data_IF_261894210846
#
_entry.id   IF_261894210846
#
_cell.length_a   1.000
_cell.length_b   1.000
_cell.length_c   1.000
_cell.angle_alpha   90.00
_cell.angle_beta   90.00
_cell.angle_gamma   90.00
#
_symmetry.space_group_name_H-M   'P 1'
#
loop_
_entity.id
_entity.type
_entity.pdbx_description
1 polymer ?
#
# COMPACT_ATOMS: atom_id res chain seq x y z
N UNK A 1 -31.60 10.03 -6.42
CA UNK A 1 -30.15 9.60 -6.96
C UNK A 1 -29.48 8.61 -5.80
N UNK A 2 -29.40 7.13 -6.38
CA UNK A 2 -28.84 6.06 -5.56
C UNK A 2 -26.99 6.08 -5.67
N UNK A 3 -26.58 6.35 -4.49
CA UNK A 3 -25.34 6.52 -4.29
C UNK A 3 -24.44 4.95 -4.50
N UNK A 4 -24.06 4.52 -5.30
CA UNK A 4 -22.98 3.47 -4.80
C UNK A 4 -21.94 4.00 -4.82
N UNK A 5 -21.22 3.53 -3.45
CA UNK A 5 -19.92 4.02 -3.21
C UNK A 5 -19.39 2.41 -3.09
N UNK A 6 -18.63 2.11 -4.06
CA UNK A 6 -17.92 0.69 -4.05
C UNK A 6 -16.79 0.69 -4.86
N UNK A 7 -15.97 0.45 -4.12
CA UNK A 7 -14.20 0.25 -4.89
C UNK A 7 -14.09 -1.48 -5.31
N UNK A 8 -13.68 -1.66 -6.67
CA UNK A 8 -12.88 -2.71 -6.98
C UNK A 8 -11.39 -3.16 -7.34
N UNK A 9 -11.58 -3.70 -6.38
CA UNK A 9 -9.78 -3.97 -6.43
C UNK A 9 -9.34 -5.03 -7.69
N UNK A 10 -8.21 -5.17 -8.43
CA UNK A 10 -7.69 -6.41 -8.89
C UNK A 10 -6.46 -6.34 -9.64
N UNK A 11 -6.00 -7.59 -9.81
CA UNK A 11 -4.61 -7.88 -10.54
C UNK A 11 -4.50 -7.05 -12.05
N UNK A 12 -3.48 -6.25 -12.38
CA UNK A 12 -3.62 -5.50 -13.89
C UNK A 12 -3.65 -6.74 -14.93
N UNK A 13 -2.12 -7.65 -14.86
CA UNK A 13 -2.31 -8.42 -15.56
C UNK A 13 -3.28 -9.89 -15.74
N UNK A 14 -4.36 -9.48 -14.97
CA UNK A 14 -5.24 -10.56 -15.09
C UNK A 14 -6.43 -9.93 -16.11
N UNK A 15 -6.46 -8.47 -16.19
CA UNK A 15 -7.16 -7.73 -17.06
C UNK A 15 -6.35 -7.79 -18.50
N UNK A 16 -5.04 -7.73 -18.45
CA UNK A 16 -4.33 -7.54 -19.58
C UNK A 16 -4.97 -9.03 -20.60
N UNK A 17 -4.69 -10.19 -19.70
CA UNK A 17 -5.08 -11.19 -20.42
C UNK A 17 -5.84 -11.45 -21.37
N UNK A 18 -7.52 -10.76 -21.04
CA UNK A 18 -8.40 -11.25 -21.49
C UNK A 18 -9.23 -10.17 -21.86
N UNK A 19 -8.86 -8.92 -20.92
CA UNK A 19 -9.92 -7.62 -20.83
C UNK A 19 -11.44 -7.78 -20.52
N UNK A 20 -11.44 -8.76 -19.56
CA UNK A 20 -12.98 -8.72 -19.13
C UNK A 20 -13.33 -8.92 -17.86
N UNK A 21 -12.76 -8.26 -16.67
CA UNK A 21 -12.60 -7.97 -15.73
C UNK A 21 -12.98 -6.30 -15.69
N UNK A 22 -12.45 -5.47 -16.31
CA UNK A 22 -13.32 -4.29 -16.27
C UNK A 22 -14.85 -4.60 -17.19
N UNK A 23 -14.89 -5.01 -18.17
CA UNK A 23 -16.12 -5.61 -18.86
C UNK A 23 -17.37 -5.70 -17.70
N UNK A 24 -16.72 -6.80 -16.99
CA UNK A 24 -17.58 -7.44 -15.77
C UNK A 24 -18.00 -6.19 -15.19
N UNK A 25 -17.37 -5.26 -14.53
CA UNK A 25 -17.50 -3.95 -14.04
C UNK A 25 -18.55 -3.29 -14.49
N UNK A 26 -18.67 -2.79 -15.37
CA UNK A 26 -19.23 -2.14 -16.62
C UNK A 26 -20.53 -2.80 -16.86
N UNK A 27 -20.97 -4.27 -16.95
CA UNK A 27 -21.86 -4.73 -16.87
C UNK A 27 -22.58 -4.81 -15.42
N UNK A 28 -22.06 -5.33 -14.31
CA UNK A 28 -22.49 -5.13 -13.07
C UNK A 28 -23.73 -3.67 -12.85
N UNK A 29 -22.38 -2.31 -12.91
CA UNK A 29 -23.06 -1.24 -12.86
C UNK A 29 -23.93 -0.97 -13.82
N UNK A 30 -24.43 -1.46 -15.22
CA UNK A 30 -25.44 -1.17 -15.69
C UNK A 30 -26.44 -2.69 -15.90
N UNK A 31 -26.66 -3.28 -14.78
CA UNK A 31 -27.64 -3.80 -14.02
C UNK A 31 -27.91 -3.33 -13.08
N UNK A 32 -27.45 -2.88 -12.22
CA UNK A 32 -27.85 -2.37 -11.09
C UNK A 32 -27.98 -1.28 -11.16
N UNK A 33 -27.87 0.09 -12.05
CA UNK A 33 -28.36 1.24 -12.60
C UNK A 33 -30.10 0.70 -12.81
N UNK A 34 -30.22 -0.58 -13.98
CA UNK A 34 -31.88 -1.06 -14.43
C UNK A 34 -32.44 -1.86 -13.36
N UNK A 35 -31.80 -1.85 -12.17
CA UNK A 35 -32.81 -2.67 -10.58
C UNK A 35 -33.24 -1.34 -9.84
N UNK A 36 -32.44 -1.07 -9.90
CA UNK A 36 -32.28 0.53 -9.19
C UNK A 36 -33.77 1.76 -9.71
N UNK A 37 -33.63 2.00 -11.35
CA UNK A 37 -34.26 2.61 -11.78
C UNK A 37 -33.90 3.83 -11.17
N UNK A 38 -32.08 4.45 -11.24
CA UNK A 38 -31.57 5.63 -10.82
C UNK A 38 -30.20 5.64 -11.79
N UNK A 39 -29.80 6.69 -11.93
CA UNK A 39 -28.33 6.84 -12.51
C UNK A 39 -27.27 6.76 -11.21
N UNK A 40 -26.11 6.80 -11.36
CA UNK A 40 -25.24 5.89 -10.39
C UNK A 40 -23.85 6.94 -10.67
N UNK A 41 -24.06 7.69 -9.68
CA UNK A 41 -22.79 8.70 -9.99
C UNK A 41 -21.02 8.51 -9.37
N UNK A 42 -20.84 7.44 -8.59
CA UNK A 42 -19.85 7.22 -7.55
C UNK A 42 -19.12 5.70 -7.78
N UNK A 43 -18.98 4.57 -8.77
CA UNK A 43 -18.04 3.93 -8.37
C UNK A 43 -16.74 4.26 -8.69
N UNK A 44 -15.89 3.20 -8.39
CA UNK A 44 -14.79 3.15 -8.43
C UNK A 44 -13.88 2.01 -8.44
N UNK A 45 -13.77 1.99 -9.87
CA UNK A 45 -12.77 0.67 -10.19
C UNK A 45 -11.63 1.23 -10.19
N UNK A 46 -10.37 -0.07 -9.98
CA UNK A 46 -8.71 0.11 -9.74
C UNK A 46 -8.17 0.29 -11.55
N UNK A 47 -8.34 1.21 -12.19
CA UNK A 47 -7.59 1.88 -13.24
C UNK A 47 -7.26 2.75 -12.67
N UNK A 48 -5.58 2.40 -12.65
CA UNK A 48 -4.64 3.57 -12.59
C UNK A 48 -4.90 4.69 -12.50
N UNK A 49 -5.75 5.01 -11.18
CA UNK A 49 -6.31 6.46 -11.00
C UNK A 49 -5.82 6.80 -9.24
N UNK A 50 -4.90 6.51 -9.00
CA UNK A 50 -3.38 6.63 -8.37
C UNK A 50 -2.86 7.53 -9.64
N UNK A 51 -3.01 8.45 -9.67
CA UNK A 51 -1.93 9.50 -10.85
C UNK A 51 -0.67 9.58 -9.78
N UNK A 52 0.26 9.78 -10.69
CA UNK A 52 1.62 10.06 -9.57
C UNK A 52 1.06 11.68 -9.07
N UNK A 53 1.13 11.09 -7.53
CA UNK A 53 0.91 12.28 -6.70
C UNK A 53 -0.74 11.90 -5.91
N UNK A 54 -0.95 11.02 -5.72
CA UNK A 54 -2.17 10.53 -4.92
C UNK A 54 -1.95 10.28 -3.05
N UNK A 55 -1.95 10.09 -2.57
CA UNK A 55 -1.64 9.88 -1.35
C UNK A 55 -2.71 9.52 -1.25
N UNK A 56 -2.37 7.79 -1.02
CA UNK A 56 -2.64 6.35 -0.98
C UNK A 56 -3.52 6.63 0.12
N UNK A 57 -2.72 6.33 1.65
CA UNK A 57 -3.73 6.42 2.91
C UNK A 57 -4.67 7.25 2.97
N UNK A 58 -4.68 8.42 2.87
CA UNK A 58 -6.18 9.72 2.78
C UNK A 58 -6.60 9.39 1.62
N UNK A 59 -6.53 9.29 0.49
CA UNK A 59 -7.45 8.67 -0.60
C UNK A 59 -8.37 7.23 0.01
N UNK A 60 -7.72 6.49 0.47
CA UNK A 60 -8.24 5.12 1.12
C UNK A 60 -9.03 5.33 2.44
N UNK A 61 -8.47 6.59 2.86
CA UNK A 61 -9.33 6.89 4.05
C UNK A 61 -10.93 7.81 3.92
N UNK A 62 -10.57 8.25 2.68
CA UNK A 62 -11.39 9.43 1.77
C UNK A 62 -12.29 8.29 1.51
N UNK A 63 -12.42 7.23 0.73
CA UNK A 63 -12.23 5.97 -0.34
C UNK A 63 -13.29 5.14 1.46
N UNK A 64 -12.94 5.01 2.21
CA UNK A 64 -14.08 4.24 3.30
C UNK A 64 -14.73 5.07 4.18
N UNK A 65 -14.53 6.51 4.21
CA UNK A 65 -15.09 7.18 4.92
C UNK A 65 -16.51 7.43 3.84
N UNK A 66 -16.59 7.58 2.53
CA UNK A 66 -17.10 8.09 1.48
C UNK A 66 -17.90 6.27 1.03
N UNK A 67 -17.10 5.11 0.81
CA UNK A 67 -17.47 4.19 0.36
C UNK A 67 -17.12 2.84 1.16
N UNK A 68 -18.23 2.26 1.87
CA UNK A 68 -18.04 1.62 2.93
C UNK A 68 -18.26 0.27 1.99
N UNK A 69 -17.87 -0.04 0.78
CA UNK A 69 -18.09 -1.65 -0.10
C UNK A 69 -16.65 -1.69 -0.33
N UNK A 70 -16.52 -2.86 -0.78
CA UNK A 70 -15.49 -3.10 -0.93
C UNK A 70 -14.90 -4.88 -1.67
N UNK A 71 -14.74 -4.62 -3.24
CA UNK A 71 -15.02 -5.57 -4.08
C UNK A 71 -13.84 -6.34 -4.38
N UNK A 72 -12.72 -6.99 -3.97
CA UNK A 72 -11.71 -7.89 -4.31
C UNK A 72 -11.98 -8.76 -5.95
N UNK A 73 -11.30 -8.74 -6.33
CA UNK A 73 -11.33 -9.48 -8.01
C UNK A 73 -10.23 -10.65 -7.34
N UNK A 74 -10.61 -11.87 -6.97
CA UNK A 74 -9.71 -12.48 -6.48
C UNK A 74 -9.02 -13.34 -7.60
N UNK A 75 -7.98 -13.66 -7.72
CA UNK A 75 -7.00 -14.52 -8.74
C UNK A 75 -5.47 -15.12 -8.15
N UNK A 76 -5.20 -16.24 -8.68
CA UNK A 76 -4.03 -16.11 -8.20
C UNK A 76 -2.69 -15.37 -8.54
N UNK A 77 -2.91 -14.07 -9.80
CA UNK A 77 -2.30 -13.57 -9.94
C UNK A 77 -2.55 -12.17 -9.04
N UNK A 78 -3.40 -11.71 -7.68
CA UNK A 78 -4.13 -11.10 -7.06
C UNK A 78 -2.84 -11.38 -5.68
N UNK A 79 -2.87 -12.45 -5.08
CA UNK A 79 -2.01 -13.07 -4.21
C UNK A 79 -0.63 -12.93 -4.01
N UNK A 80 -0.01 -13.07 -5.89
CA UNK A 80 1.06 -12.99 -5.91
C UNK A 80 1.70 -11.28 -6.35
N UNK A 81 0.87 -10.53 -6.40
CA UNK A 81 1.07 -9.04 -6.23
C UNK A 81 1.39 -8.39 -4.85
N UNK A 82 2.48 -7.95 -3.89
CA UNK A 82 2.45 -7.25 -2.88
C UNK A 82 1.54 -6.15 -3.09
N UNK A 83 1.51 -5.15 -4.43
CA UNK A 83 0.73 -4.04 -4.32
C UNK A 83 -1.46 -4.57 -3.73
N UNK A 84 -1.43 -5.38 -4.46
CA UNK A 84 -3.19 -5.74 -4.51
C UNK A 84 -2.80 -6.68 -2.96
N UNK A 85 -2.06 -7.16 -2.19
CA UNK A 85 -2.50 -8.29 -1.28
C UNK A 85 -1.84 -6.78 -0.19
N UNK A 86 -1.47 -6.11 -0.51
CA UNK A 86 -1.19 -4.51 0.66
C UNK A 86 -2.24 -3.78 0.58
N UNK A 87 -2.99 -3.58 0.02
CA UNK A 87 -4.70 -2.88 -0.38
C UNK A 87 -5.06 -3.36 0.38
N UNK A 88 -5.41 -5.04 0.27
CA UNK A 88 -6.28 -5.68 0.64
C UNK A 88 -6.19 -6.04 1.77
N UNK A 89 -5.04 -5.72 2.53
CA UNK A 89 -5.20 -6.15 4.37
C UNK A 89 -5.25 -4.68 4.49
N UNK A 90 -4.84 -3.22 4.29
CA UNK A 90 -5.14 -2.20 4.33
C UNK A 90 -6.86 -1.85 4.41
N UNK A 91 -7.47 -2.23 3.36
CA UNK A 91 -8.66 -2.10 3.30
C UNK A 91 -9.41 -2.67 4.83
N UNK A 92 -8.68 -3.84 4.62
CA UNK A 92 -9.69 -5.03 5.33
C UNK A 92 -9.30 -4.30 6.82
N UNK A 93 -8.28 -4.13 7.06
CA UNK A 93 -7.67 -3.43 8.65
C UNK A 93 -8.87 -2.16 9.11
N UNK A 94 -8.94 -1.23 7.97
CA UNK A 94 -9.81 0.02 8.42
C UNK A 94 -11.01 -0.37 8.31
N UNK A 95 -11.46 -1.26 7.73
CA UNK A 95 -13.04 -1.37 7.35
C UNK A 95 -13.78 -2.70 9.16
N UNK A 96 -12.57 -3.14 9.71
CA UNK A 96 -12.65 -4.07 10.91
C UNK A 96 -12.42 -2.91 11.67
N UNK A 97 -11.78 -1.78 12.15
CA UNK A 97 -11.86 -0.92 12.84
C UNK A 97 -13.21 0.02 13.07
N UNK A 98 -13.71 0.43 11.43
CA UNK A 98 -14.71 1.62 11.60
C UNK A 98 -15.87 0.39 11.66
N UNK A 99 -16.39 -0.71 11.35
CA UNK A 99 -17.81 -1.57 11.16
C UNK A 99 -17.78 -2.09 11.99
N UNK A 100 -16.81 -3.16 12.43
CA UNK A 100 -16.58 -4.26 13.59
C UNK A 100 -16.32 -5.48 11.90
N UNK A 101 -15.82 -6.50 12.46
CA UNK A 101 -15.59 -8.20 12.27
C UNK A 101 -17.12 -8.66 11.67
N UNK A 102 -18.76 -7.83 12.42
CA UNK A 102 -20.00 -8.54 11.87
C UNK A 102 -20.74 -7.77 10.32
N UNK A 103 -19.76 -6.45 10.62
CA UNK A 103 -20.71 -5.70 9.42
C UNK A 103 -19.62 -5.56 7.90
N UNK A 104 -19.52 -6.95 7.42
CA UNK A 104 -18.61 -7.18 6.10
C UNK A 104 -18.80 -6.36 5.04
N UNK A 105 -18.35 -5.18 4.99
CA UNK A 105 -18.46 -4.61 3.63
C UNK A 105 -17.39 -4.95 2.74
N UNK A 106 -16.57 -5.73 2.59
CA UNK A 106 -16.03 -6.77 1.68
C UNK A 106 -16.61 -7.81 1.20
N UNK A 107 -16.97 -8.06 -0.01
CA UNK A 107 -17.36 -8.88 -0.93
C UNK A 107 -16.79 -9.36 -1.95
N UNK A 108 -15.70 -10.49 -1.69
CA UNK A 108 -14.70 -10.71 -2.87
C UNK A 108 -15.60 -11.67 -4.01
N UNK A 109 -14.83 -11.57 -5.05
CA UNK A 109 -15.35 -12.41 -6.41
C UNK A 109 -14.19 -13.01 -6.51
N UNK A 110 -14.40 -14.25 -6.80
CA UNK A 110 -13.85 -15.39 -6.99
C UNK A 110 -13.50 -15.81 -8.43
N UNK A 111 -12.99 -15.17 -9.44
CA UNK A 111 -12.86 -14.87 -10.74
C UNK A 111 -11.96 -15.87 -11.35
N UNK A 112 -10.66 -16.80 -10.60
CA UNK A 112 -9.80 -17.56 -10.91
C UNK A 112 -9.80 -18.31 -9.74
N UNK A 113 -9.59 -19.45 -9.66
CA UNK A 113 -9.69 -20.75 -8.71
C UNK A 113 -7.94 -20.45 -7.94
N UNK A 114 -8.04 -20.12 -6.69
CA UNK A 114 -6.78 -19.79 -6.12
C UNK A 114 -6.49 -20.78 -5.54
N UNK A 115 -4.78 -21.43 -5.63
CA UNK A 115 -4.53 -22.85 -4.95
C UNK A 115 -4.98 -22.35 -2.75
N UNK A 116 -4.98 -23.23 -2.69
CA UNK A 116 -5.38 -23.66 -1.07
C UNK A 116 -6.09 -22.03 -0.59
N UNK A 117 -7.02 -21.40 -1.31
CA UNK A 117 -8.24 -20.38 -0.81
C UNK A 117 -8.98 -21.30 -0.01
N UNK A 118 -9.17 -22.56 -0.46
CA UNK A 118 -10.70 -22.77 0.49
C UNK A 118 -10.02 -24.04 1.28
N UNK A 119 -9.00 -23.55 1.49
CA UNK A 119 -8.06 -24.92 2.58
C UNK A 119 -7.82 -24.28 3.84
N UNK A 120 -8.33 -24.60 5.03
CA UNK A 120 -8.71 -24.29 6.46
C UNK A 120 -7.16 -24.32 6.96
N UNK A 121 -6.56 -25.05 6.58
CA UNK A 121 -4.61 -25.35 6.78
C UNK A 121 -3.97 -24.18 6.17
N UNK A 122 -4.15 -23.30 5.56
CA UNK A 122 -3.66 -21.91 4.25
C UNK A 122 -3.33 -21.20 5.45
N UNK A 123 -1.77 -20.93 5.71
CA UNK A 123 -1.29 -20.01 6.60
C UNK A 123 -1.28 -18.44 6.25
N UNK A 124 -2.33 -18.51 4.78
CA UNK A 124 -2.32 -16.90 4.10
C UNK A 124 -3.22 -16.07 5.41
N UNK A 125 -3.70 -15.56 6.42
CA UNK A 125 -4.05 -14.74 6.52
C UNK A 125 -5.26 -13.85 5.75
N UNK A 126 -4.74 -13.36 4.79
CA UNK A 126 -5.44 -12.99 3.99
C UNK A 126 -6.44 -13.61 3.00
N UNK A 127 -5.98 -15.09 2.76
CA UNK A 127 -6.55 -15.72 2.38
C UNK A 127 -7.58 -16.13 2.70
N UNK A 128 -7.25 -16.64 4.30
CA UNK A 128 -8.19 -17.30 5.60
C UNK A 128 -9.16 -16.30 5.58
N UNK A 129 -9.19 -14.63 5.53
CA UNK A 129 -10.65 -13.97 5.72
C UNK A 129 -10.95 -13.65 4.39
N UNK A 130 -10.17 -13.88 3.16
CA UNK A 130 -11.32 -13.96 2.15
C UNK A 130 -12.41 -15.35 2.35
N UNK A 131 -11.85 -16.61 2.58
CA UNK A 131 -12.06 -17.74 2.49
C UNK A 131 -14.10 -17.59 3.86
N UNK A 132 -13.43 -17.29 4.77
CA UNK A 132 -14.23 -17.17 5.72
C UNK A 132 -15.14 -15.98 5.97
N UNK A 133 -15.23 -15.68 4.40
CA UNK A 133 -16.26 -13.96 4.05
C UNK A 133 -17.23 -14.78 3.02
N UNK A 134 -18.35 -14.36 3.05
CA UNK A 134 -19.48 -14.80 2.04
C UNK A 134 -18.68 -14.25 0.89
N UNK A 135 -18.85 -14.92 -0.49
CA UNK A 135 -18.00 -14.45 -1.43
C UNK A 135 -18.89 -14.80 -2.99
N UNK A 136 -18.60 -14.15 -4.18
CA UNK A 136 -19.54 -14.76 -5.31
C UNK A 136 -18.37 -15.44 -6.26
N UNK A 137 -18.84 -16.77 -6.45
CA UNK A 137 -17.77 -17.74 -7.75
C UNK A 137 -17.74 -17.44 -8.86
N UNK A 138 -17.33 -16.49 -9.72
CA UNK A 138 -17.36 -16.57 -11.03
C UNK A 138 -16.47 -17.49 -11.75
N UNK A 139 -15.76 -18.30 -11.63
CA UNK A 139 -14.62 -19.11 -12.26
C UNK A 139 -14.84 -19.75 -13.30
N UNK A 140 -16.58 -20.05 -13.20
CA UNK A 140 -17.16 -20.96 -14.50
C UNK A 140 -17.93 -19.55 -15.16
N UNK A 141 -18.50 -18.34 -14.94
CA UNK A 141 -18.96 -17.61 -15.42
C UNK A 141 -17.69 -16.66 -16.02
N UNK A 142 -16.84 -16.71 -15.95
CA UNK A 142 -15.58 -16.41 -16.85
C UNK A 142 -15.47 -16.51 -17.83
N UNK A 143 -16.08 -18.03 -18.53
CA UNK A 143 -15.76 -18.55 -19.97
C UNK A 143 -17.02 -17.99 -20.73
N UNK A 144 -17.96 -18.10 -20.10
CA UNK A 144 -19.51 -17.74 -20.75
C UNK A 144 -19.65 -16.39 -21.76
N UNK A 145 -20.09 -16.15 -23.03
CA UNK A 145 -20.24 -15.29 -23.77
C UNK A 145 -21.40 -13.95 -22.82
N UNK A 146 -21.06 -12.64 -22.88
CA UNK A 146 -21.61 -11.44 -22.42
C UNK A 146 -22.99 -11.64 -22.84
N UNK A 147 -23.46 -12.10 -23.68
CA UNK A 147 -24.93 -12.07 -24.47
C UNK A 147 -25.58 -13.29 -23.44
N UNK A 148 -24.74 -14.37 -23.14
CA UNK A 148 -25.49 -15.63 -22.68
C UNK A 148 -26.05 -15.15 -21.44
N UNK A 149 -27.31 -16.65 -21.32
CA UNK A 149 -27.88 -16.06 -20.23
C UNK A 149 -27.18 -16.22 -18.77
N UNK A 150 -26.53 -17.34 -19.16
CA UNK A 150 -25.77 -17.66 -17.83
C UNK A 150 -25.12 -16.51 -17.33
N UNK A 151 -24.44 -15.78 -18.17
CA UNK A 151 -23.44 -14.50 -18.17
C UNK A 151 -24.44 -13.57 -17.25
N UNK A 152 -25.49 -12.94 -18.01
CA UNK A 152 -26.35 -12.39 -17.45
C UNK A 152 -26.78 -12.41 -16.37
N UNK A 153 -27.01 -13.60 -15.94
CA UNK A 153 -27.78 -13.97 -14.51
C UNK A 153 -26.64 -14.14 -13.26
N UNK A 154 -25.51 -14.51 -13.64
CA UNK A 154 -24.46 -14.12 -12.47
C UNK A 154 -23.90 -12.25 -12.79
N UNK A 155 -24.38 -11.49 -13.40
CA UNK A 155 -23.76 -10.21 -13.28
C UNK A 155 -25.12 -9.78 -12.33
N UNK A 156 -26.41 -10.11 -12.98
CA UNK A 156 -27.77 -9.81 -11.97
C UNK A 156 -27.25 -10.30 -10.27
N UNK A 157 -26.86 -11.43 -10.54
CA UNK A 157 -26.61 -11.86 -8.66
C UNK A 157 -26.12 -10.79 -8.09
N UNK A 158 -24.63 -10.47 -8.44
CA UNK A 158 -23.66 -9.42 -8.26
C UNK A 158 -24.79 -8.36 -7.84
N UNK A 159 -25.11 -7.48 -8.97
CA UNK A 159 -25.85 -6.34 -8.88
C UNK A 159 -26.83 -6.34 -7.88
N UNK A 160 -27.40 -7.60 -7.78
CA UNK A 160 -28.65 -7.89 -6.62
C UNK A 160 -27.65 -7.42 -5.04
N UNK A 161 -26.74 -8.55 -4.93
CA UNK A 161 -26.11 -8.53 -3.75
C UNK A 161 -25.60 -7.01 -3.23
N UNK A 162 -24.54 -6.44 -4.39
CA UNK A 162 -24.59 -4.93 -4.17
C UNK A 162 -25.61 -3.75 -3.49
N UNK A 163 -26.64 -4.06 -4.14
CA UNK A 163 -27.88 -3.08 -3.27
C UNK A 163 -28.27 -3.91 -2.53
N UNK A 164 -28.65 -4.85 -1.92
CA UNK A 164 -29.04 -5.50 -0.22
C UNK A 164 -27.50 -4.89 0.09
N UNK A 165 -26.61 -5.29 -0.03
CA UNK A 165 -25.23 -3.97 0.88
C UNK A 165 -25.83 -3.03 1.18
N UNK A 166 -26.16 -2.11 -0.37
CA UNK A 166 -25.76 -1.02 -0.31
C UNK A 166 -27.27 0.15 0.53
N UNK A 167 -28.39 -0.88 0.79
CA UNK A 167 -29.53 -0.49 1.30
C UNK A 167 -28.87 -0.49 3.17
N UNK A 168 -28.56 -1.92 3.36
CA UNK A 168 -27.92 -2.22 4.99
C UNK A 168 -27.19 -1.11 5.40
N UNK A 169 -26.38 -0.11 4.50
CA UNK A 169 -25.12 0.77 4.82
C UNK A 169 -25.76 1.99 5.08
N UNK A 170 -26.66 2.42 4.27
CA UNK A 170 -27.81 3.51 4.52
C UNK A 170 -28.62 3.33 5.34
N UNK A 171 -28.95 2.37 5.81
CA UNK A 171 -29.77 2.15 7.13
C UNK A 171 -29.01 2.40 7.99
N UNK A 172 -27.68 2.14 8.24
CA UNK A 172 -27.00 2.52 9.67
C UNK A 172 -27.15 4.32 9.39
N UNK A 173 -26.69 4.44 8.50
CA UNK A 173 -26.17 6.37 8.60
C UNK A 173 -27.90 7.40 9.27
N UNK A 174 -29.49 6.62 8.57
CA UNK A 174 -30.18 7.28 9.03
C UNK A 174 -31.13 7.35 10.38
N UNK A 175 -30.27 7.55 11.52
CA UNK A 175 -30.41 7.91 12.40
C UNK A 175 -30.89 9.27 13.08
N UNK A 176 -31.77 10.32 13.51
CA UNK A 176 -31.33 11.63 12.94
C UNK A 176 -31.30 12.17 14.26
N UNK A 177 -30.63 13.90 13.85
CA UNK A 177 -30.55 15.05 14.56
C UNK A 177 -31.56 15.23 15.83
N UNK A 178 -30.46 15.09 17.16
CA UNK A 178 -31.01 16.33 17.96
C UNK A 178 -29.89 16.70 19.01
N UNK A 179 -29.77 18.00 18.98
CA UNK A 179 -29.22 18.76 19.58
C UNK A 179 -27.79 18.84 20.67
N UNK A 180 -26.91 19.84 20.52
CA UNK A 180 -25.99 20.46 21.43
C UNK A 180 -25.25 19.19 22.86
N UNK A 181 -23.84 19.81 22.58
CA UNK A 181 -22.64 19.87 23.37
C UNK A 181 -22.35 18.61 24.03
N UNK A 182 -20.78 17.92 23.40
CA UNK A 182 -20.22 17.15 23.95
C UNK A 182 -20.66 15.75 23.48
N UNK A 183 -18.98 15.09 23.27
CA UNK A 183 -18.11 14.08 22.47
C UNK A 183 -18.19 14.25 21.23
N UNK A 184 -16.61 15.08 20.37
CA UNK A 184 -15.50 14.90 20.79
C UNK A 184 -14.64 13.00 21.40
N UNK A 185 -15.03 13.00 20.51
CA UNK A 185 -14.24 11.59 20.54
C UNK A 185 -13.28 11.36 19.11
N UNK A 186 -12.08 12.54 18.87
CA UNK A 186 -11.47 12.05 18.54
C UNK A 186 -10.85 11.92 17.39
N UNK A 187 -11.10 12.21 16.24
CA UNK A 187 -10.01 12.55 15.11
C UNK A 187 -9.09 13.38 15.62
N UNK A 188 -7.97 12.87 15.37
CA UNK A 188 -6.57 13.93 15.65
C UNK A 188 -6.50 15.17 15.07
N UNK A 189 -6.61 16.07 15.65
CA UNK A 189 -6.55 17.41 14.57
C UNK A 189 -5.35 17.72 13.97
N UNK A 190 -5.11 18.73 13.37
CA UNK A 190 -4.10 18.53 12.05
C UNK A 190 -2.84 18.87 13.50
N UNK A 191 -3.29 19.49 14.43
CA UNK A 191 -1.80 20.11 15.10
C UNK A 191 -1.19 18.87 16.11
N UNK A 192 -2.08 17.92 16.40
CA UNK A 192 -1.71 16.78 17.16
C UNK A 192 -1.66 15.72 16.40
N UNK A 193 -1.30 15.52 14.76
CA UNK A 193 -0.47 15.22 13.53
C UNK A 193 0.61 15.32 13.71
N UNK A 194 0.72 16.92 13.63
CA UNK A 194 1.64 17.77 13.42
C UNK A 194 3.55 17.11 14.81
N UNK A 195 2.45 17.69 15.99
CA UNK A 195 3.34 17.31 17.36
C UNK A 195 4.03 16.24 17.26
N UNK A 196 3.51 14.77 16.27
CA UNK A 196 3.73 13.71 16.18
C UNK A 196 4.66 13.41 15.22
N UNK A 197 4.77 14.00 14.49
CA UNK A 197 5.94 14.06 13.43
C UNK A 197 7.63 14.04 13.87
N UNK A 198 7.82 15.00 14.74
CA UNK A 198 8.98 14.95 15.39
C UNK A 198 9.13 13.08 15.82
N UNK A 199 8.07 12.86 16.47
CA UNK A 199 8.37 11.54 17.19
C UNK A 199 8.62 10.22 16.35
N UNK A 200 7.59 10.32 15.29
CA UNK A 200 7.62 9.46 14.35
C UNK A 200 8.74 9.36 13.59
N UNK A 201 9.52 10.87 13.06
CA UNK A 201 10.59 10.88 12.60
C UNK A 201 11.35 10.21 12.87
N UNK A 202 11.54 10.68 14.37
CA UNK A 202 12.84 9.61 15.08
C UNK A 202 12.80 8.39 15.12
N UNK A 203 11.52 7.73 15.10
CA UNK A 203 11.08 6.42 15.27
C UNK A 203 11.60 5.81 13.92
N UNK A 204 11.55 6.19 12.68
CA UNK A 204 12.07 5.99 11.09
C UNK A 204 13.14 6.09 11.71
N UNK A 205 14.47 7.01 11.78
CA UNK A 205 15.90 7.15 11.99
C UNK A 205 16.51 5.68 12.98
N UNK A 206 15.64 5.69 14.23
CA UNK A 206 15.70 5.03 14.90
C UNK A 206 15.82 2.81 13.93
N UNK A 207 14.60 3.28 13.69
CA UNK A 207 14.52 1.86 12.90
C UNK A 207 15.17 1.56 11.54
N UNK A 208 15.31 2.49 11.07
CA UNK A 208 16.56 2.74 9.67
C UNK A 208 18.03 2.39 10.34
N UNK A 209 18.19 3.12 11.23
CA UNK A 209 19.81 2.46 12.08
C UNK A 209 19.77 0.98 12.48
N UNK A 210 18.43 1.01 13.17
CA UNK A 210 18.72 -0.87 13.47
C UNK A 210 18.76 -1.87 12.18
N UNK A 211 18.16 -1.66 11.51
CA UNK A 211 18.57 -2.51 10.14
C UNK A 211 19.56 -2.39 9.67
N UNK A 212 20.10 -1.25 9.51
CA UNK A 212 21.47 -0.96 9.04
C UNK A 212 22.05 -1.66 9.75
N UNK A 213 22.34 -1.74 10.93
CA UNK A 213 23.03 -2.59 11.82
C UNK A 213 22.78 -3.81 11.70
N UNK A 214 21.75 -4.60 11.66
CA UNK A 214 21.64 -5.96 10.76
C UNK A 214 22.14 -6.10 10.24
N UNK A 215 22.26 -5.14 8.74
CA UNK A 215 22.54 -5.50 7.43
C UNK A 215 23.87 -5.63 7.58
N UNK A 216 24.72 -5.04 8.31
CA UNK A 216 26.44 -5.06 8.41
C UNK A 216 26.23 -6.21 9.39
N UNK A 217 26.06 -6.54 10.24
CA UNK A 217 26.16 -7.94 10.25
C UNK A 217 26.08 -9.03 9.69
N UNK A 218 25.07 -9.27 8.78
CA UNK A 218 25.04 -10.19 8.00
C UNK A 218 26.11 -9.86 7.06
N UNK A 219 26.21 -9.13 6.55
CA UNK A 219 27.51 -8.66 5.61
C UNK A 219 29.28 -9.08 6.43
N UNK A 220 29.05 -8.84 7.65
CA UNK A 220 29.97 -9.52 8.53
C UNK A 220 30.22 -10.91 8.14
N UNK A 221 29.45 -11.86 8.40
CA UNK A 221 28.85 -13.12 8.44
C UNK A 221 29.50 -13.59 7.50
N UNK A 222 29.09 -12.80 6.26
CA UNK A 222 29.37 -13.42 4.76
C UNK A 222 30.76 -12.94 4.68
N UNK A 223 31.14 -12.56 5.02
CA UNK A 223 32.94 -11.94 4.67
C UNK A 223 33.89 -12.78 5.30
N UNK A 224 33.06 -13.00 6.59
CA UNK A 224 34.49 -13.80 7.49
C UNK A 224 34.18 -15.04 6.60
N UNK A 225 33.12 -15.71 6.22
CA UNK A 225 33.49 -17.23 6.13
C UNK A 225 33.55 -17.26 4.62
N UNK A 226 33.35 -16.32 3.67
CA UNK A 226 33.92 -16.48 2.40
C UNK A 226 35.70 -16.40 2.09
N UNK A 227 35.97 -15.05 3.37
CA UNK A 227 37.29 -15.31 3.89
C UNK A 227 38.51 -16.75 3.98
N UNK A 228 37.41 -17.12 4.99
CA UNK A 228 38.22 -18.61 5.86
C UNK A 228 37.43 -19.67 4.79
N UNK A 229 36.82 -19.80 3.59
CA UNK A 229 37.63 -20.44 1.81
C UNK A 229 38.59 -20.06 1.58
N UNK A 230 38.71 -18.93 1.59
CA UNK A 230 39.98 -18.41 0.70
C UNK A 230 41.28 -18.63 1.10
N UNK A 231 41.41 -19.18 2.39
CA UNK A 231 42.47 -19.04 3.54
C UNK A 231 42.60 -20.31 3.65
N UNK A 232 41.35 -21.32 3.65
CA UNK A 232 42.06 -22.88 4.38
C UNK A 232 42.31 -23.07 3.51
N UNK A 233 41.47 -23.32 1.74
CA UNK A 233 41.80 -24.46 0.55
C UNK A 233 43.00 -24.01 -0.27
N UNK A 234 43.52 -25.39 -0.12
CA UNK A 234 44.59 -25.55 -0.89
C UNK A 234 43.98 -26.12 -2.18
N UNK A 235 42.41 -26.80 -2.35
CA UNK A 235 42.51 -27.87 -3.22
C UNK A 235 40.69 -26.76 -3.68
N UNK A 236 40.54 -25.98 -4.09
CA UNK A 236 39.60 -24.96 -4.49
C UNK A 236 38.50 -25.78 -5.37
N UNK A 237 37.92 -26.63 -4.77
CA UNK A 237 36.81 -27.46 -5.51
C UNK A 237 35.29 -27.30 -5.03
N UNK A 238 33.98 -27.92 -6.27
CA UNK A 238 32.98 -27.75 -5.83
C UNK A 238 32.41 -27.61 -4.67
N UNK A 239 33.05 -28.99 -4.23
CA UNK A 239 32.46 -29.54 -2.58
C UNK A 239 33.07 -28.95 -1.63
N UNK A 240 34.03 -28.29 -1.38
CA UNK A 240 34.46 -27.08 -0.51
C UNK A 240 33.37 -25.83 -0.84
N UNK A 241 33.41 -25.28 -2.05
CA UNK A 241 32.57 -24.33 -1.97
C UNK A 241 31.15 -24.44 -1.51
N UNK A 242 30.44 -25.72 -1.85
CA UNK A 242 29.35 -26.15 -1.60
C UNK A 242 28.78 -26.16 -0.12
N UNK A 243 29.60 -27.06 0.44
CA UNK A 243 29.79 -27.26 2.33
C UNK A 243 30.00 -25.51 3.05
N UNK A 244 30.83 -24.63 2.43
CA UNK A 244 30.79 -23.17 2.79
C UNK A 244 29.49 -22.68 2.72
N UNK A 245 28.76 -22.18 1.35
CA UNK A 245 27.81 -22.26 0.97
C UNK A 245 26.15 -22.56 1.94
N UNK A 246 26.80 -24.19 2.48
CA UNK A 246 25.44 -24.60 3.38
C UNK A 246 25.77 -23.62 5.18
N UNK A 247 26.94 -24.08 5.42
CA UNK A 247 27.07 -23.38 6.51
C UNK A 247 26.73 -21.83 7.03
N UNK A 248 27.35 -21.31 5.79
CA UNK A 248 26.91 -19.95 5.44
C UNK A 248 25.01 -19.34 5.48
N UNK A 249 24.42 -20.63 4.75
CA UNK A 249 23.44 -20.59 4.98
C UNK A 249 22.41 -20.43 6.42
N UNK A 250 23.12 -21.83 6.99
CA UNK A 250 22.66 -21.93 8.46
C UNK A 250 23.19 -21.07 9.61
N UNK A 251 24.13 -20.17 9.51
CA UNK A 251 24.76 -18.66 10.05
C UNK A 251 23.60 -17.92 9.59
N UNK A 252 23.00 -17.78 8.41
CA UNK A 252 22.35 -16.30 7.98
C UNK A 252 20.54 -16.48 8.33
N UNK A 253 20.16 -17.83 9.07
CA UNK A 253 18.93 -18.00 9.03
C UNK A 253 18.38 -16.58 10.46
N UNK A 254 19.26 -16.76 11.48
CA UNK A 254 18.66 -15.83 11.98
C UNK A 254 18.63 -14.17 12.04
N UNK A 255 20.04 -13.87 11.60
CA UNK A 255 20.59 -12.87 11.42
C UNK A 255 19.69 -11.78 10.11
N UNK A 256 18.80 -12.84 9.29
CA UNK A 256 18.04 -12.31 8.24
C UNK A 256 16.62 -12.58 8.24
N UNK A 257 15.90 -13.17 9.70
CA UNK A 257 14.56 -13.13 9.83
C UNK A 257 14.81 -11.88 10.96
N UNK A 258 15.84 -11.52 12.43
CA UNK A 258 15.84 -10.50 12.21
C UNK A 258 16.07 -9.14 11.51
N UNK A 259 16.59 -9.24 10.27
CA UNK A 259 16.52 -8.12 9.57
C UNK A 259 14.81 -8.32 8.80
N UNK A 260 14.44 -8.73 8.82
CA UNK A 260 13.03 -8.88 8.18
C UNK A 260 12.27 -8.17 9.45
N UNK A 261 12.11 -8.55 10.64
CA UNK A 261 11.37 -8.08 11.50
C UNK A 261 11.71 -6.60 11.73
N UNK A 262 12.59 -6.34 11.39
CA UNK A 262 13.39 -4.84 11.93
C UNK A 262 12.68 -4.26 10.43
N UNK A 263 12.86 -4.48 9.17
CA UNK A 263 12.46 -4.14 8.02
C UNK A 263 10.67 -4.29 7.96
N UNK A 264 10.18 -4.79 8.67
CA UNK A 264 8.79 -4.75 8.80
C UNK A 264 8.31 -3.51 9.98
N UNK A 265 9.19 -3.40 11.23
CA UNK A 265 8.99 -1.90 11.99
C UNK A 265 9.58 -0.96 11.36
N UNK A 266 10.59 -1.03 10.06
CA UNK A 266 10.59 0.27 9.84
C UNK A 266 9.26 1.09 8.72
N UNK A 267 8.95 -0.30 7.95
CA UNK A 267 7.60 -0.03 6.75
C UNK A 267 6.13 0.17 7.82
N UNK A 268 6.27 -0.15 9.36
CA UNK A 268 5.39 0.22 10.29
C UNK A 268 5.34 2.21 10.12
N UNK A 269 6.52 2.68 10.79
CA UNK A 269 6.92 3.30 10.96
C UNK A 269 6.89 4.78 10.40
N UNK A 270 7.65 4.21 8.58
CA UNK A 270 7.81 4.66 7.95
C UNK A 270 5.90 5.18 6.76
N UNK A 271 5.36 4.21 7.07
CA UNK A 271 4.09 4.75 6.57
C UNK A 271 2.70 5.44 7.56
N UNK A 272 3.14 5.46 9.12
CA UNK A 272 2.68 6.37 9.62
C UNK A 272 3.64 7.91 9.11
N UNK A 273 4.96 7.90 9.07
CA UNK A 273 5.09 9.38 8.63
C UNK A 273 5.05 9.86 6.88
N UNK A 274 4.19 8.65 6.33
CA UNK A 274 3.64 8.79 5.38
C UNK A 274 2.58 9.28 5.19
N UNK A 275 1.44 9.39 5.65
CA UNK A 275 0.22 10.00 6.79
C UNK A 275 0.25 11.08 6.86
N UNK A 276 1.51 12.08 7.26
CA UNK A 276 1.39 13.21 7.80
C UNK A 276 1.86 14.31 6.99
N UNK A 277 2.35 13.78 5.61
CA UNK A 277 2.89 14.51 4.62
C UNK A 277 1.73 15.33 4.07
N UNK A 278 -0.04 14.74 3.78
CA UNK A 278 -0.95 15.46 3.66
C UNK A 278 -1.59 15.97 4.86
N UNK A 279 -1.30 15.84 5.87
CA UNK A 279 -1.73 16.71 7.24
C UNK A 279 -1.27 17.86 7.18
N UNK A 280 0.38 17.92 6.75
CA UNK A 280 1.07 19.12 6.69
C UNK A 280 0.44 20.27 5.12
N UNK A 281 0.46 19.34 3.93
CA UNK A 281 -0.21 20.15 2.42
C UNK A 281 -1.73 20.37 3.07
N UNK A 282 -2.40 19.82 3.96
CA UNK A 282 -4.15 20.25 4.62
C UNK A 282 -3.75 22.04 4.88
N UNK A 283 -2.75 21.11 6.24
CA UNK A 283 -1.83 22.97 6.73
C UNK A 283 -1.86 23.75 5.84
N UNK A 284 -1.13 23.88 5.44
CA UNK A 284 -0.66 24.84 4.31
C UNK A 284 -2.09 25.16 3.16
N UNK A 285 -2.60 24.36 2.77
CA UNK A 285 -4.14 25.16 2.17
C UNK A 285 -5.25 25.89 3.40
N UNK A 286 -4.74 26.12 4.60
CA UNK A 286 -5.50 26.39 5.25
C UNK A 286 -4.78 27.73 5.67
N UNK A 287 -3.47 28.02 5.05
CA UNK A 287 -2.80 29.49 5.31
C UNK A 287 -3.66 30.16 4.31
N UNK A 288 -3.19 31.63 4.16
CA UNK A 288 -3.53 32.82 3.23
C UNK A 288 -2.11 32.74 2.66
N UNK A 289 -1.68 32.83 0.79
CA UNK A 289 -0.89 32.98 0.60
C UNK A 289 -0.72 34.43 -0.16
N UNK A 290 -1.75 35.38 0.24
CA UNK A 290 -1.48 36.60 0.39
C UNK A 290 -0.78 37.41 1.13
N UNK A 291 -1.13 36.88 2.44
CA UNK A 291 0.08 37.43 3.69
C UNK A 291 1.20 36.86 3.55
N UNK A 292 2.23 37.78 3.54
CA UNK A 292 3.61 37.62 3.66
C UNK A 292 4.58 36.62 4.41
N UNK A 293 3.94 36.65 5.81
CA UNK A 293 4.45 35.71 6.64
C UNK A 293 4.09 34.46 6.46
N UNK A 294 3.46 33.85 6.35
CA UNK A 294 2.11 32.81 5.80
C UNK A 294 3.18 32.57 4.16
N UNK A 295 3.04 33.52 3.55
CA UNK A 295 3.47 32.62 2.23
C UNK A 295 4.99 32.37 2.35
N UNK A 296 5.73 32.90 3.43
CA UNK A 296 7.09 32.86 3.93
C UNK A 296 7.32 31.35 4.28
N UNK A 297 6.41 30.79 5.27
CA UNK A 297 6.24 29.36 5.94
C UNK A 297 5.66 28.46 5.25
N UNK A 298 4.37 28.66 4.06
CA UNK A 298 4.38 27.91 3.10
C UNK A 298 5.32 27.45 2.53
N UNK A 299 6.48 28.25 1.98
CA UNK A 299 7.50 28.24 0.92
C UNK A 299 8.75 27.51 1.31
N UNK A 300 8.75 27.54 3.07
CA UNK A 300 9.88 26.98 3.57
C UNK A 300 9.44 25.52 4.03
N UNK A 301 8.01 25.20 4.46
CA UNK A 301 7.77 23.81 4.34
C UNK A 301 7.66 23.33 3.18
N UNK A 302 7.35 23.75 1.68
CA UNK A 302 7.56 22.90 0.74
C UNK A 302 8.79 22.54 0.77
N UNK A 303 9.78 23.44 0.04
CA UNK A 303 11.29 23.57 0.77
C UNK A 303 11.65 22.42 1.20
N UNK A 304 11.30 22.04 2.28
CA UNK A 304 11.63 21.19 3.11
C UNK A 304 11.30 20.14 3.00
N UNK A 305 10.74 19.74 2.51
CA UNK A 305 9.38 18.06 2.45
C UNK A 305 9.87 17.95 0.61
N UNK A 306 10.03 18.73 0.56
CA UNK A 306 10.89 18.31 -1.38
C UNK A 306 12.24 17.60 -1.29
N UNK A 307 13.18 18.47 -0.43
CA UNK A 307 14.43 17.93 0.34
C UNK A 307 14.72 16.72 1.14
N UNK A 308 13.53 16.97 1.62
CA UNK A 308 13.49 15.60 2.43
C UNK A 308 13.15 13.85 1.64
N UNK A 309 12.22 14.49 0.36
CA UNK A 309 11.33 13.47 -0.48
C UNK A 309 13.11 13.43 -1.97
N UNK A 310 14.24 14.22 -1.85
CA UNK A 310 14.94 14.02 -2.47
C UNK A 310 16.36 13.18 -2.08
N UNK A 311 16.40 13.06 -0.71
CA UNK A 311 16.99 12.29 0.00
C UNK A 311 16.95 10.69 0.47
N UNK A 312 15.33 10.85 0.36
CA UNK A 312 14.72 9.54 0.82
C UNK A 312 14.85 8.97 -0.75
N UNK A 313 14.90 9.49 -1.93
CA UNK A 313 14.79 8.64 -3.28
C UNK A 313 16.32 8.15 -3.35
N UNK A 314 17.47 8.93 -3.05
CA UNK A 314 18.66 8.65 -2.14
C UNK A 314 19.29 7.20 -1.86
N UNK A 315 18.09 7.25 -0.57
CA UNK A 315 18.28 6.08 -0.02
C UNK A 315 17.22 4.67 -0.40
N UNK A 316 16.49 4.76 -1.08
CA UNK A 316 15.53 3.72 -1.77
C UNK A 316 16.51 3.20 -2.57
N UNK A 317 17.34 4.06 -3.46
CA UNK A 317 18.31 3.94 -4.33
C UNK A 317 19.21 3.12 -4.47
N UNK A 318 19.91 3.60 -2.89
CA UNK A 318 20.95 2.24 -2.50
C UNK A 318 20.39 1.58 -2.06
N UNK A 319 19.11 0.88 -0.91
CA UNK A 319 18.48 -0.10 -0.49
C UNK A 319 18.46 -0.81 -1.83
N UNK A 320 17.72 -0.51 -2.92
CA UNK A 320 17.37 -1.29 -4.23
C UNK A 320 18.81 -2.24 -4.97
N UNK A 321 19.95 -1.12 -4.93
CA UNK A 321 21.30 -1.90 -5.59
C UNK A 321 22.08 -2.83 -4.42
N UNK A 322 21.42 -3.11 -3.16
CA UNK A 322 22.22 -4.42 -2.41
C UNK A 322 21.05 -5.56 -3.02
N UNK A 323 20.33 -5.17 -3.59
CA UNK A 323 19.14 -6.33 -4.21
C UNK A 323 20.03 -7.30 -5.46
N UNK A 324 20.51 -6.35 -5.98
CA UNK A 324 21.29 -6.71 -7.65
C UNK A 324 22.45 -7.06 -7.03
N UNK A 325 23.31 -7.07 -5.76
CA UNK A 325 24.19 -7.47 -5.53
C UNK A 325 24.13 -8.62 -5.08
N UNK A 326 22.95 -9.01 -4.18
CA UNK A 326 22.26 -10.68 -3.68
C UNK A 326 22.31 -11.63 -4.89
N UNK A 327 21.36 -11.18 -5.63
CA UNK A 327 20.18 -12.13 -6.55
C UNK A 327 21.32 -13.32 -6.81
N UNK A 328 22.56 -12.74 -7.81
CA UNK A 328 23.14 -14.03 -8.34
C UNK A 328 23.86 -15.09 -7.44
N UNK A 329 24.10 -14.67 -5.85
CA UNK A 329 24.21 -16.23 -4.89
C UNK A 329 23.01 -16.63 -4.83
N UNK A 330 21.64 -16.05 -5.20
CA UNK A 330 20.61 -17.81 -5.22
C UNK A 330 21.06 -18.47 -5.60
N UNK A 331 21.43 -18.52 -7.46
CA UNK A 331 21.73 -19.11 -7.99
C UNK A 331 22.84 -20.43 -8.01
N UNK A 332 23.60 -19.60 -7.34
CA UNK A 332 25.23 -20.45 -7.60
C UNK A 332 24.47 -21.62 -5.93
N UNK A 333 24.12 -21.27 -4.86
CA UNK A 333 23.65 -22.56 -4.56
C UNK A 333 22.20 -23.06 -3.96
N UNK A 334 21.48 -23.63 -3.89
CA UNK A 334 20.51 -23.90 -2.95
C UNK A 334 19.88 -23.93 -2.05
N UNK A 335 20.68 -24.25 -1.01
CA UNK A 335 20.77 -23.51 0.44
C UNK A 335 20.36 -22.10 0.38
N UNK A 336 21.31 -21.40 -0.38
CA UNK A 336 21.06 -19.74 -0.33
C UNK A 336 19.95 -19.34 -0.48
N UNK A 337 18.72 -20.30 -1.70
CA UNK A 337 17.97 -19.00 -2.48
C UNK A 337 16.86 -18.87 -0.78
N UNK A 338 16.72 -19.69 0.14
CA UNK A 338 15.49 -19.16 1.14
C UNK A 338 15.97 -17.57 1.26
N UNK A 339 17.13 -18.02 2.11
CA UNK A 339 17.87 -16.67 2.71
C UNK A 339 17.65 -15.36 1.99
N UNK A 340 18.53 -15.45 0.80
CA UNK A 340 18.48 -14.75 -0.34
C UNK A 340 16.84 -13.88 -0.62
N UNK A 341 15.95 -14.75 -0.77
CA UNK A 341 14.85 -14.41 -1.04
C UNK A 341 14.30 -13.69 0.32
N UNK A 342 14.57 -14.43 1.40
CA UNK A 342 13.75 -13.22 2.66
C UNK A 342 14.58 -12.01 2.91
N UNK A 343 15.82 -12.29 2.53
CA UNK A 343 16.60 -10.46 2.60
C UNK A 343 16.70 -9.64 1.68
N UNK A 344 15.52 -10.18 0.30
CA UNK A 344 15.31 -9.81 -0.62
C UNK A 344 14.08 -8.92 -0.48
N UNK A 345 12.81 -9.05 -0.07
CA UNK A 345 11.51 -9.45 0.66
C UNK A 345 12.15 -8.03 1.59
N UNK A 346 12.94 -8.11 2.17
CA UNK A 346 13.16 -7.08 3.45
C UNK A 346 13.84 -5.91 2.72
N UNK A 347 14.43 -5.68 2.26
CA UNK A 347 14.69 -4.81 1.39
C UNK A 347 13.75 -4.30 0.33
N UNK A 348 13.11 -4.50 -0.61
CA UNK A 348 12.09 -4.62 -1.04
C UNK A 348 10.96 -3.97 -0.47
N UNK A 349 10.45 -4.01 0.77
CA UNK A 349 9.71 -3.89 1.93
C UNK A 349 10.00 -2.40 2.44
N UNK A 350 11.40 -2.09 2.55
CA UNK A 350 12.23 -0.86 3.06
C UNK A 350 12.08 0.16 1.82
N UNK A 351 12.04 -0.32 0.09
CA UNK A 351 11.96 0.35 -0.76
C UNK A 351 11.16 1.04 -1.21
N UNK A 352 10.19 0.12 -1.07
CA UNK A 352 8.38 0.47 -1.59
C UNK A 352 8.21 1.43 -0.83
N UNK A 353 8.23 1.48 0.41
CA UNK A 353 7.98 2.65 1.88
C UNK A 353 8.67 3.78 1.81
N UNK A 354 9.51 3.82 0.94
CA UNK A 354 10.79 5.14 0.67
C UNK A 354 9.83 5.77 -0.29
N UNK A 355 9.87 4.63 -1.43
CA UNK A 355 9.26 5.30 -2.74
C UNK A 355 8.11 6.14 -2.73
N UNK A 356 7.02 5.50 -1.80
CA UNK A 356 5.66 6.02 -1.56
C UNK A 356 5.95 7.32 -1.16
N UNK A 357 6.56 7.25 0.21
CA UNK A 357 7.09 8.84 0.57
C UNK A 357 7.55 9.89 -0.39
N UNK A 358 8.72 9.35 -1.63
CA UNK A 358 9.40 10.76 -2.24
C UNK A 358 7.98 10.60 -3.10
N UNK A 359 7.15 9.98 -3.66
CA UNK A 359 5.90 9.85 -4.28
C UNK A 359 4.79 11.47 -3.72
N UNK A 360 4.07 11.09 -2.74
CA UNK A 360 3.74 11.69 -1.61
C UNK A 360 4.30 13.02 -1.58
N UNK A 361 5.54 13.39 -1.66
CA UNK A 361 6.21 14.82 -1.45
C UNK A 361 6.37 15.50 -2.30
N UNK A 362 6.22 14.67 -3.81
CA UNK A 362 6.54 15.70 -5.05
C UNK A 362 5.72 16.50 -5.92
N UNK A 363 3.79 15.79 -5.09
CA UNK A 363 2.96 16.33 -5.27
C UNK A 363 3.18 18.15 -5.17
N UNK A 364 4.11 18.74 -4.04
CA UNK A 364 4.52 20.05 -3.93
C UNK A 364 4.48 20.66 -4.78
N UNK A 365 5.38 19.63 -6.23
CA UNK A 365 6.49 20.62 -7.20
C UNK A 365 5.27 21.46 -8.15
N UNK A 366 3.45 20.70 -7.86
CA UNK A 366 2.42 20.55 -8.66
C UNK A 366 1.60 21.84 -8.35
N UNK A 367 2.00 22.28 -6.82
CA UNK A 367 1.57 23.74 -6.14
C UNK A 367 1.78 25.08 -6.56
N UNK A 368 0.76 25.66 -7.14
CA UNK A 368 0.87 26.62 -7.89
C UNK A 368 1.03 28.26 -7.28
N UNK A 369 2.18 27.99 -6.23
CA UNK A 369 2.71 29.18 -5.35
C UNK A 369 4.50 29.19 -5.71
N UNK A 370 4.14 30.56 -6.17
CA UNK A 370 5.44 30.72 -6.82
C UNK A 370 6.75 31.15 -5.05
N UNK A 371 6.99 30.20 -4.96
CA UNK A 371 8.36 30.21 -3.69
C UNK A 371 9.83 31.09 -4.56
N UNK A 372 9.93 30.96 -5.95
CA UNK A 372 11.24 31.69 -6.24
C UNK A 372 11.51 33.19 -6.40
N UNK A 373 10.21 33.75 -6.32
CA UNK A 373 10.16 35.53 -6.25
C UNK A 373 11.09 35.98 -5.12
N UNK A 374 11.39 35.14 -3.88
CA UNK A 374 11.71 35.62 -2.95
C UNK A 374 12.93 36.56 -3.31
N UNK A 375 13.39 36.03 -4.21
CA UNK A 375 14.93 37.21 -4.77
C UNK A 375 14.60 38.77 -4.73
N UNK A 376 13.14 38.77 -5.37
CA UNK A 376 13.10 40.11 -5.90
C UNK A 376 12.33 41.11 -5.08
N UNK A 377 12.18 40.78 -3.88
CA UNK A 377 11.23 41.73 -2.67
C UNK A 377 12.13 42.64 -1.92
N UNK A 378 13.39 41.50 -1.18
CA UNK A 378 14.27 42.04 -0.61
C UNK A 378 15.16 43.44 -1.25
N UNK A 379 14.98 43.02 -2.66
CA UNK A 379 15.96 44.03 -3.26
C UNK A 379 14.98 44.85 -3.38
N UNK A 380 14.09 45.90 -3.69
CA UNK A 380 13.27 46.41 -3.51
C UNK A 380 12.79 47.32 -2.34
N UNK A 381 12.78 46.84 -1.25
CA UNK A 381 12.81 47.24 0.70
C UNK A 381 14.36 47.81 1.08
N UNK A 382 15.30 47.67 -0.15
CA UNK A 382 16.49 48.58 0.68
C UNK A 382 16.70 49.53 -0.41
N UNK A 383 16.22 49.70 -1.15
CA UNK A 383 16.12 51.22 -2.30
C UNK A 383 14.93 52.25 -1.79
N UNK A 384 14.56 52.18 -1.27
CA UNK A 384 13.65 53.38 -0.55
C UNK A 384 13.91 53.55 1.16
#
# INVERSE_FOLDING_TARGET
MALINCFWSYAHSDQEHDGRILKLVEDVIGEFKAIVGEDVESYFVDKEKLRWGDDWPKELDKYIDNMPIFIPIITPAYFNRPSCTYELRSFISKLDERFGNENNSLMPIIYIDVPDLRNDQCNDELKQRISNTQYIDWTSNRFEETTSKAYRLGVHEIAKALRAKNEKIEKISIIPEINDASEDEEEVGILEKMSLLDVVAQDVINTMSDASTTAQSIAKIINEELDSFNQRSSNKNASVLLSTFNRLSDKLIEPVDDMYEKAEAFADKMSMLNSSVPALIQFMELMDPSDLEQRKSICNLKKSLLYAGENIKDLANSISKNIEVIEPFAKMSRSLRPIIRKLGKAFNLMTEVLIAYEQGVLVLETWDIDCDEEISLEEKSRDT
#
